data_IF_876869727279
#
_entry.id   IF_876869727279
#
_cell.length_a   1.000
_cell.length_b   1.000
_cell.length_c   1.000
_cell.angle_alpha   90.00
_cell.angle_beta   90.00
_cell.angle_gamma   90.00
#
_symmetry.space_group_name_H-M   'P 1'
#
loop_
_entity.id
_entity.type
_entity.pdbx_description
1 polymer ?
#
# COMPACT_ATOMS: atom_id res chain seq x y z
N UNK A 1 19.60 -45.47 -26.46
CA UNK A 1 19.25 -44.10 -26.53
C UNK A 1 19.00 -43.42 -25.49
N UNK A 2 19.52 -43.55 -24.18
CA UNK A 2 18.79 -43.32 -23.05
C UNK A 2 18.50 -41.64 -23.33
N UNK A 3 16.87 -41.40 -23.22
CA UNK A 3 16.16 -40.14 -23.17
C UNK A 3 16.91 -39.48 -21.78
N UNK A 4 17.57 -37.70 -22.28
CA UNK A 4 18.07 -36.85 -21.16
C UNK A 4 16.94 -36.66 -19.89
N UNK A 5 17.09 -36.99 -18.90
CA UNK A 5 16.22 -36.36 -18.02
C UNK A 5 15.22 -35.17 -18.28
N UNK A 6 14.27 -34.61 -18.37
CA UNK A 6 13.50 -33.61 -19.09
C UNK A 6 14.28 -32.58 -17.31
N UNK A 7 14.60 -31.39 -18.51
CA UNK A 7 15.45 -30.51 -17.15
C UNK A 7 14.15 -29.50 -17.07
N UNK A 8 13.41 -29.97 -16.37
CA UNK A 8 12.66 -29.37 -15.57
C UNK A 8 13.08 -27.66 -15.04
N UNK A 9 14.20 -27.78 -14.33
CA UNK A 9 14.58 -26.42 -14.10
C UNK A 9 14.70 -25.31 -15.03
N UNK A 10 14.46 -25.92 -16.38
CA UNK A 10 14.93 -24.98 -17.25
C UNK A 10 13.14 -24.02 -18.09
N UNK A 11 12.02 -24.79 -17.41
CA UNK A 11 11.01 -23.93 -17.97
C UNK A 11 10.90 -22.74 -17.71
N UNK A 12 9.92 -22.02 -18.10
CA UNK A 12 10.10 -20.40 -17.31
C UNK A 12 9.73 -20.07 -16.25
N UNK A 13 8.58 -21.34 -16.36
CA UNK A 13 7.17 -21.36 -15.36
C UNK A 13 8.10 -21.57 -14.42
N UNK A 14 8.74 -22.10 -14.08
CA UNK A 14 9.41 -23.46 -12.67
C UNK A 14 10.19 -22.40 -12.21
N UNK A 15 11.03 -21.60 -12.96
CA UNK A 15 12.00 -20.34 -12.63
C UNK A 15 11.14 -19.11 -11.91
N UNK A 16 10.17 -18.77 -12.69
CA UNK A 16 9.13 -17.87 -12.00
C UNK A 16 8.71 -18.11 -10.85
N UNK A 17 8.06 -19.17 -10.52
CA UNK A 17 7.84 -20.01 -9.15
C UNK A 17 9.15 -19.90 -7.98
N UNK A 18 9.68 -20.89 -8.73
CA UNK A 18 10.77 -20.64 -7.77
C UNK A 18 11.56 -19.49 -7.30
N UNK A 19 11.81 -17.75 -7.70
CA UNK A 19 12.18 -17.16 -7.92
C UNK A 19 10.83 -16.51 -7.25
N UNK A 20 9.73 -16.81 -7.04
CA UNK A 20 8.39 -16.16 -6.07
C UNK A 20 8.91 -16.30 -5.08
N UNK A 21 9.26 -17.91 -4.45
CA UNK A 21 8.87 -19.14 -3.15
C UNK A 21 10.62 -17.43 -2.13
N UNK A 22 11.39 -18.35 -3.47
CA UNK A 22 13.13 -17.55 -2.42
C UNK A 22 12.22 -15.92 -2.25
N UNK A 23 12.33 -15.32 -2.99
CA UNK A 23 11.58 -13.68 -2.88
C UNK A 23 10.66 -13.52 -1.61
N UNK A 24 9.90 -14.30 -1.47
CA UNK A 24 8.89 -14.46 -0.83
C UNK A 24 10.04 -14.36 0.87
N UNK A 25 10.17 -15.47 0.66
CA UNK A 25 10.92 -16.12 2.23
C UNK A 25 12.15 -14.90 2.32
N UNK A 26 12.71 -13.92 1.12
CA UNK A 26 13.50 -13.12 1.49
C UNK A 26 12.57 -11.97 2.33
N UNK A 27 11.70 -11.56 1.23
CA UNK A 27 10.30 -10.41 2.01
C UNK A 27 10.16 -10.85 2.98
N UNK A 28 10.36 -11.61 3.92
CA UNK A 28 9.79 -12.07 5.59
C UNK A 28 10.91 -11.72 6.04
N UNK A 29 12.05 -11.79 5.93
CA UNK A 29 13.18 -10.90 7.07
C UNK A 29 13.37 -9.65 6.48
N UNK A 30 13.75 -9.05 7.66
CA UNK A 30 13.30 -7.61 7.46
C UNK A 30 14.71 -7.24 7.18
N UNK A 31 14.92 -6.70 6.22
CA UNK A 31 15.80 -6.03 5.26
C UNK A 31 16.83 -7.16 4.16
N UNK A 32 16.36 -8.15 4.27
CA UNK A 32 17.32 -9.32 3.44
C UNK A 32 16.94 -8.44 2.04
N UNK A 33 16.12 -8.20 1.57
CA UNK A 33 16.24 -7.55 0.15
C UNK A 33 17.45 -6.25 0.04
N UNK A 34 17.57 -5.93 0.98
CA UNK A 34 18.73 -4.83 0.56
C UNK A 34 19.92 -5.35 0.51
N UNK A 35 20.21 -6.37 1.75
CA UNK A 35 21.40 -7.26 1.66
C UNK A 35 21.97 -8.30 0.40
N UNK A 36 20.68 -8.58 -0.49
CA UNK A 36 20.87 -8.88 -1.83
C UNK A 36 21.00 -8.01 -2.58
N UNK A 37 20.58 -7.00 -2.71
CA UNK A 37 20.85 -5.68 -3.95
C UNK A 37 22.30 -5.58 -3.40
N UNK A 38 23.00 -5.21 -2.25
CA UNK A 38 24.35 -5.12 -1.91
C UNK A 38 25.07 -6.31 -2.67
N UNK A 39 25.04 -7.50 -2.37
CA UNK A 39 25.93 -8.60 -2.34
C UNK A 39 25.67 -9.09 -4.08
N UNK A 40 24.42 -9.15 -4.61
CA UNK A 40 24.29 -8.94 -6.03
C UNK A 40 25.09 -7.88 -6.93
N UNK A 41 25.36 -6.22 -6.24
CA UNK A 41 25.86 -5.53 -6.66
C UNK A 41 27.49 -6.08 -6.79
N UNK A 42 27.73 -6.22 -5.23
CA UNK A 42 29.20 -6.83 -5.28
C UNK A 42 29.53 -7.76 -6.30
N UNK A 43 28.85 -8.81 -6.75
CA UNK A 43 29.29 -9.86 -7.68
C UNK A 43 29.22 -11.08 -6.99
N UNK A 44 28.70 -10.88 -5.70
CA UNK A 44 29.20 -12.19 -5.27
C UNK A 44 28.15 -13.43 -5.47
N UNK A 45 26.72 -13.40 -6.49
CA UNK A 45 25.96 -14.57 -6.26
C UNK A 45 25.36 -14.57 -7.82
N UNK A 46 25.45 -15.70 -8.37
CA UNK A 46 25.24 -16.57 -9.86
C UNK A 46 23.96 -15.70 -10.08
N UNK A 47 24.25 -14.90 -11.32
CA UNK A 47 23.39 -14.17 -12.26
C UNK A 47 21.72 -15.64 -12.38
N UNK A 48 20.69 -15.07 -12.01
CA UNK A 48 19.66 -15.79 -11.82
C UNK A 48 19.07 -15.52 -13.87
N UNK A 49 18.37 -16.30 -13.81
CA UNK A 49 17.49 -16.24 -15.49
C UNK A 49 16.26 -14.80 -15.24
N UNK A 50 15.93 -14.55 -16.35
CA UNK A 50 14.81 -13.37 -16.08
C UNK A 50 13.75 -13.54 -15.65
N UNK A 51 13.39 -15.14 -15.93
CA UNK A 51 11.92 -15.50 -15.05
C UNK A 51 12.43 -15.17 -13.48
N UNK A 52 13.27 -15.94 -13.12
CA UNK A 52 13.56 -16.19 -11.68
C UNK A 52 13.67 -14.33 -10.97
N UNK A 53 14.19 -14.12 -11.76
CA UNK A 53 14.66 -12.21 -11.43
C UNK A 53 12.96 -11.88 -11.17
N UNK A 54 12.25 -12.03 -11.66
CA UNK A 54 11.12 -11.32 -12.00
C UNK A 54 10.13 -11.77 -10.81
N UNK A 55 10.28 -13.44 -10.55
CA UNK A 55 9.73 -14.01 -9.59
C UNK A 55 10.25 -13.64 -8.12
N UNK A 56 11.46 -13.47 -8.24
CA UNK A 56 12.22 -13.12 -6.70
C UNK A 56 11.84 -11.33 -6.30
N UNK A 57 11.79 -10.81 -7.68
CA UNK A 57 11.28 -9.28 -7.55
C UNK A 57 9.82 -9.26 -6.69
N UNK A 58 8.90 -9.91 -7.35
CA UNK A 58 7.71 -10.08 -7.23
C UNK A 58 7.48 -10.77 -5.43
N UNK A 59 7.70 -11.63 -5.33
CA UNK A 59 7.96 -12.49 -4.14
C UNK A 59 8.80 -11.32 -2.58
N UNK A 60 9.56 -10.64 -3.03
CA UNK A 60 10.13 -9.45 -1.74
C UNK A 60 9.41 -8.80 -1.75
N UNK A 61 8.23 -7.93 -2.77
CA UNK A 61 7.10 -7.01 -2.49
C UNK A 61 6.19 -7.56 -1.48
N UNK A 62 5.65 -8.90 -2.16
CA UNK A 62 4.73 -9.65 -1.08
C UNK A 62 4.92 -9.52 -0.30
N UNK A 63 6.47 -9.95 0.44
CA UNK A 63 6.69 -11.18 1.84
C UNK A 63 7.32 -9.77 2.47
N UNK A 64 7.24 -7.99 2.23
CA UNK A 64 7.69 -6.96 2.28
C UNK A 64 5.82 -6.43 3.09
N UNK A 65 5.19 -6.58 2.06
CA UNK A 65 4.01 -6.26 2.32
C UNK A 65 3.24 -6.61 3.53
N UNK A 66 3.50 -8.00 3.32
CA UNK A 66 3.42 -9.37 4.71
C UNK A 66 3.65 -9.17 5.73
N UNK A 67 5.09 -8.06 6.03
CA UNK A 67 5.84 -8.10 6.82
C UNK A 67 5.38 -6.17 7.62
N UNK A 68 4.97 -5.94 6.75
CA UNK A 68 5.00 -4.51 6.83
C UNK A 68 3.44 -4.34 7.56
N UNK A 69 2.40 -4.92 7.10
CA UNK A 69 1.13 -5.70 7.33
C UNK A 69 0.66 -5.94 8.59
N UNK A 70 2.10 -6.95 8.83
CA UNK A 70 2.58 -7.83 10.64
C UNK A 70 2.63 -6.97 11.38
N UNK A 71 3.93 -6.02 11.31
CA UNK A 71 4.35 -5.06 12.16
C UNK A 71 3.11 -3.89 12.40
N UNK A 72 2.22 -3.17 11.61
CA UNK A 72 1.05 -2.58 12.14
C UNK A 72 0.15 -3.64 12.87
N UNK A 73 -0.14 -4.96 12.63
CA UNK A 73 -1.07 -5.72 13.48
C UNK A 73 -0.96 -6.64 14.64
N UNK A 74 0.13 -5.76 15.31
CA UNK A 74 0.54 -6.44 16.69
C UNK A 74 -0.35 -7.06 17.50
N UNK A 75 -1.94 -6.16 17.54
CA UNK A 75 -3.01 -5.85 18.22
C UNK A 75 -4.46 -6.60 18.13
N UNK A 76 -4.57 -6.84 16.80
CA UNK A 76 -5.82 -6.99 16.22
C UNK A 76 -5.88 -8.72 15.76
N UNK A 77 -4.78 -9.55 15.60
CA UNK A 77 -4.89 -10.70 15.50
C UNK A 77 -4.62 -11.86 16.67
N UNK A 78 -3.82 -11.34 17.42
CA UNK A 78 -3.28 -12.30 19.13
C UNK A 78 -4.52 -12.40 19.44
N UNK A 79 -5.54 -11.49 19.77
CA UNK A 79 -7.11 -12.39 20.44
C UNK A 79 -7.86 -12.81 19.55
N UNK A 80 -7.50 -13.27 18.10
CA UNK A 80 -8.38 -14.30 17.35
C UNK A 80 -7.72 -15.48 16.53
N UNK A 81 -6.02 -15.30 16.37
CA UNK A 81 -5.70 -16.78 16.85
C UNK A 81 -5.66 -17.50 17.36
N UNK A 82 -5.61 -17.15 18.84
CA UNK A 82 -6.28 -18.19 20.47
C UNK A 82 -7.65 -18.67 20.34
N UNK A 83 -8.24 -18.66 18.83
CA UNK A 83 -10.00 -19.11 19.43
C UNK A 83 -10.09 -20.00 17.97
N UNK A 84 -8.89 -20.21 17.01
CA UNK A 84 -9.08 -21.38 15.93
C UNK A 84 -7.73 -21.86 15.81
N UNK A 85 -7.48 -23.37 16.78
CA UNK A 85 -6.59 -24.03 16.95
C UNK A 85 -5.91 -24.36 15.82
N UNK A 86 -4.20 -23.80 16.27
CA UNK A 86 -3.06 -24.85 15.93
C UNK A 86 -1.69 -23.89 16.43
N UNK A 87 -2.48 -23.11 17.76
CA UNK A 87 -0.88 -22.19 18.23
C UNK A 87 -0.69 -22.70 19.61
N UNK A 88 -0.58 -23.55 20.21
CA UNK A 88 -0.60 -23.94 21.47
C UNK A 88 0.56 -24.77 21.72
N UNK A 89 1.67 -24.78 21.28
CA UNK A 89 2.50 -25.63 21.37
C UNK A 89 4.18 -25.03 21.05
N UNK A 90 4.10 -23.57 20.99
CA UNK A 90 5.39 -23.32 21.79
C UNK A 90 5.29 -21.50 21.31
N UNK A 91 5.61 -21.82 23.20
CA UNK A 91 5.51 -20.30 23.98
C UNK A 91 6.81 -19.21 23.71
N UNK A 92 6.60 -18.15 23.58
CA UNK A 92 7.42 -17.30 23.47
C UNK A 92 7.43 -16.11 22.70
N UNK A 93 7.55 -14.12 22.78
CA UNK A 93 6.79 -13.83 23.76
C UNK A 93 5.96 -13.01 22.67
N UNK A 94 5.21 -11.91 23.46
CA UNK A 94 4.74 -10.82 22.53
C UNK A 94 5.40 -9.72 22.25
N UNK A 95 5.82 -9.76 20.66
CA UNK A 95 6.13 -8.86 20.21
C UNK A 95 5.86 -8.10 20.22
N UNK A 96 6.78 -6.59 20.66
CA UNK A 96 7.01 -5.48 20.50
C UNK A 96 6.82 -4.66 18.86
N UNK A 97 5.46 -3.94 18.71
CA UNK A 97 5.52 -3.20 17.36
C UNK A 97 7.09 -2.35 17.17
N UNK A 98 7.81 -3.12 16.74
CA UNK A 98 8.94 -2.87 16.16
C UNK A 98 9.02 -1.72 15.16
N UNK A 99 9.67 -0.29 15.39
CA UNK A 99 9.70 0.48 14.34
C UNK A 99 10.52 -0.71 13.02
N UNK A 100 11.54 -1.48 13.08
CA UNK A 100 12.68 -1.89 12.90
C UNK A 100 11.54 -2.40 11.66
N UNK A 101 10.60 -3.31 11.77
CA UNK A 101 9.53 -4.23 11.22
C UNK A 101 8.96 -3.53 10.36
N UNK A 102 8.28 -2.58 10.22
CA UNK A 102 7.83 -1.56 9.63
C UNK A 102 9.35 -0.95 8.45
N UNK A 103 10.10 -0.29 8.82
CA UNK A 103 11.23 0.15 8.48
C UNK A 103 11.66 -1.23 7.43
N UNK A 104 12.26 -2.06 7.99
CA UNK A 104 12.22 -2.98 7.50
C UNK A 104 11.91 -3.81 6.05
N UNK A 105 10.11 -4.30 6.29
CA UNK A 105 9.72 -3.96 4.94
C UNK A 105 9.08 -3.41 3.76
N UNK A 106 9.42 -2.04 4.51
CA UNK A 106 9.43 -1.32 3.38
C UNK A 106 10.54 -0.60 2.48
N UNK A 107 11.76 -1.16 3.11
CA UNK A 107 12.76 -1.35 2.64
C UNK A 107 13.20 -2.82 1.77
N UNK A 108 12.09 -4.03 1.81
CA UNK A 108 12.09 -4.90 1.38
C UNK A 108 11.27 -4.49 -0.30
N UNK A 109 9.89 -3.97 0.17
CA UNK A 109 9.28 -3.19 -0.89
C UNK A 109 10.01 -2.75 -1.83
N UNK A 110 10.68 -1.52 -1.30
CA UNK A 110 11.84 -0.74 -1.95
C UNK A 110 12.73 -1.53 -3.43
N UNK A 111 13.34 -1.96 -2.66
CA UNK A 111 14.30 -3.43 -3.63
C UNK A 111 13.42 -4.44 -3.97
N UNK A 112 12.51 -4.68 -4.00
CA UNK A 112 11.90 -5.63 -4.72
C UNK A 112 11.01 -4.75 -5.93
N UNK A 113 10.58 -3.25 -5.98
CA UNK A 113 10.52 -2.37 -7.18
C UNK A 113 11.23 -1.73 -8.04
N UNK A 114 12.75 -2.05 -7.12
CA UNK A 114 13.93 -1.60 -8.19
C UNK A 114 14.40 -2.88 -9.04
N UNK A 115 14.38 -4.23 -8.56
CA UNK A 115 14.61 -5.28 -9.17
C UNK A 115 13.40 -5.48 -10.18
N UNK A 116 12.12 -5.29 -9.79
CA UNK A 116 11.52 -5.42 -10.82
C UNK A 116 11.42 -4.58 -11.98
N UNK A 117 11.49 -2.90 -11.90
CA UNK A 117 11.97 -2.09 -13.01
C UNK A 117 13.24 -2.71 -13.73
N UNK A 118 14.12 -3.11 -13.13
CA UNK A 118 15.68 -3.78 -14.02
C UNK A 118 15.30 -5.11 -14.56
N UNK A 119 14.20 -5.30 -14.48
CA UNK A 119 13.87 -6.95 -15.30
C UNK A 119 13.20 -6.57 -16.35
N UNK A 120 12.01 -5.18 -16.47
CA UNK A 120 10.74 -4.84 -17.11
C UNK A 120 12.20 -3.84 -17.97
N UNK A 121 12.93 -3.59 -17.49
CA UNK A 121 13.79 -2.54 -18.64
C UNK A 121 15.12 -3.19 -19.54
N UNK A 122 15.10 -4.44 -18.92
CA UNK A 122 15.71 -5.83 -20.14
C UNK A 122 15.36 -6.69 -20.82
N UNK A 123 13.91 -6.09 -20.42
CA UNK A 123 13.04 -7.15 -21.38
C UNK A 123 12.71 -6.35 -22.64
N UNK A 124 12.89 -6.18 -23.76
CA UNK A 124 12.70 -5.18 -25.03
C UNK A 124 11.26 -5.80 -25.54
N UNK A 125 10.35 -5.41 -24.67
CA UNK A 125 8.91 -5.33 -25.41
C UNK A 125 8.12 -6.57 -26.19
N UNK A 126 7.60 -7.37 -25.33
CA UNK A 126 6.32 -8.49 -26.11
C UNK A 126 5.28 -9.20 -25.17
N UNK A 127 4.20 -8.62 -25.84
CA UNK A 127 2.97 -9.08 -25.69
C UNK A 127 1.93 -8.41 -24.58
N UNK A 128 1.17 -7.86 -25.24
CA UNK A 128 -0.10 -7.26 -24.16
C UNK A 128 -0.79 -8.31 -23.41
N UNK A 129 -0.68 -8.36 -22.14
CA UNK A 129 -1.79 -8.69 -20.82
C UNK A 129 -2.21 -7.50 -20.24
N UNK A 130 -3.56 -7.99 -20.41
CA UNK A 130 -4.93 -6.86 -20.20
C UNK A 130 -4.26 -5.99 -18.55
N UNK A 131 -4.00 -4.90 -18.94
CA UNK A 131 -4.05 -4.06 -18.20
C UNK A 131 -5.50 -3.98 -17.63
N UNK A 132 -6.37 -4.22 -16.07
CA UNK A 132 -7.68 -4.04 -16.20
C UNK A 132 -7.27 -2.14 -16.19
N UNK A 133 -8.05 -1.84 -16.75
CA UNK A 133 -8.27 -0.67 -17.13
C UNK A 133 -7.96 -0.16 -15.44
N UNK A 134 -6.97 1.27 -15.53
CA UNK A 134 -6.29 1.66 -14.48
C UNK A 134 -7.37 2.46 -14.39
N UNK A 135 -8.71 2.26 -13.12
CA UNK A 135 -9.38 3.00 -12.79
C UNK A 135 -9.36 4.34 -12.14
N UNK A 136 -8.79 5.42 -13.23
CA UNK A 136 -8.56 6.74 -12.46
C UNK A 136 -9.02 6.71 -10.93
N UNK A 137 -8.09 6.96 -10.18
CA UNK A 137 -8.83 6.90 -8.67
C UNK A 137 -9.88 7.90 -8.42
N UNK A 138 -10.97 8.10 -8.04
CA UNK A 138 -11.00 9.66 -8.52
C UNK A 138 -10.90 10.69 -7.29
N UNK A 139 -10.29 11.06 -7.91
CA UNK A 139 -9.90 12.73 -7.29
C UNK A 139 -10.16 13.13 -5.69
N UNK A 140 -9.53 13.34 -5.28
CA UNK A 140 -9.98 13.94 -4.06
C UNK A 140 -10.88 15.61 -3.96
N UNK A 141 -10.05 15.93 -4.57
CA UNK A 141 -10.78 17.53 -4.69
C UNK A 141 -11.97 18.34 -5.59
N UNK A 142 -12.78 16.72 -6.08
CA UNK A 142 -14.36 17.12 -6.05
C UNK A 142 -14.78 16.15 -4.94
N UNK A 143 -16.18 15.82 -4.90
CA UNK A 143 -16.97 15.16 -3.93
C UNK A 143 -17.01 13.44 -4.27
N UNK A 144 -16.17 12.74 -4.02
CA UNK A 144 -16.46 11.55 -4.31
C UNK A 144 -17.52 10.74 -4.25
N UNK A 145 -17.37 9.54 -4.73
CA UNK A 145 -18.60 8.58 -5.07
C UNK A 145 -19.27 8.26 -3.73
N UNK A 146 -18.77 8.53 -2.67
CA UNK A 146 -19.61 8.37 -1.30
C UNK A 146 -20.57 9.62 -0.56
N UNK A 147 -20.76 10.85 -1.24
CA UNK A 147 -20.87 11.99 -1.03
C UNK A 147 -22.47 12.01 -1.33
N UNK A 148 -23.11 11.15 -0.29
CA UNK A 148 -24.49 11.17 0.06
C UNK A 148 -25.43 12.77 0.60
N UNK A 149 -24.35 13.17 1.31
CA UNK A 149 -25.50 14.34 2.03
C UNK A 149 -23.78 15.07 2.71
N UNK A 150 -23.77 16.39 3.04
CA UNK A 150 -22.85 17.95 3.02
C UNK A 150 -24.05 18.54 4.05
N UNK A 151 -23.30 19.40 5.09
CA UNK A 151 -23.48 20.87 5.07
C UNK A 151 -23.16 21.66 4.46
N UNK A 152 -23.34 23.14 4.65
CA UNK A 152 -22.43 24.47 4.14
C UNK A 152 -21.48 24.47 5.20
N UNK A 153 -20.23 25.08 3.66
CA UNK A 153 -19.02 25.26 4.35
C UNK A 153 -19.16 26.81 4.61
N UNK A 154 -17.70 26.96 4.70
CA UNK A 154 -17.14 28.32 5.25
C UNK A 154 -15.75 28.56 5.12
N UNK A 155 -14.88 28.99 4.68
CA UNK A 155 -13.61 29.33 5.18
C UNK A 155 -13.19 28.54 6.45
N UNK A 156 -11.87 28.30 6.96
CA UNK A 156 -11.56 28.04 8.39
C UNK A 156 -12.09 26.81 8.60
N UNK A 157 -11.97 26.83 10.01
CA UNK A 157 -12.69 25.78 11.21
C UNK A 157 -13.93 25.62 11.45
N UNK A 158 -14.48 24.50 11.05
CA UNK A 158 -16.27 24.18 11.62
C UNK A 158 -16.11 24.86 12.72
N UNK A 159 -17.42 25.15 12.89
CA UNK A 159 -17.88 25.60 14.71
C UNK A 159 -18.13 23.68 15.46
N UNK A 160 -18.13 23.67 16.95
CA UNK A 160 -17.97 22.84 17.29
C UNK A 160 -20.05 21.69 17.17
N UNK A 161 -21.00 22.29 16.43
CA UNK A 161 -22.02 22.33 16.23
C UNK A 161 -21.99 21.63 14.65
N UNK A 162 -20.85 22.12 13.68
CA UNK A 162 -20.92 21.86 12.35
C UNK A 162 -20.04 20.72 12.41
N UNK A 163 -18.93 20.46 13.00
CA UNK A 163 -18.38 19.36 13.31
C UNK A 163 -19.49 17.84 14.06
N UNK A 164 -19.88 18.14 15.28
CA UNK A 164 -20.90 17.32 15.21
C UNK A 164 -21.76 16.80 14.23
N UNK A 165 -22.43 17.51 13.07
CA UNK A 165 -23.07 17.16 12.36
C UNK A 165 -22.22 16.33 11.35
N UNK A 166 -20.85 16.66 10.76
CA UNK A 166 -19.99 16.14 10.29
C UNK A 166 -19.70 15.19 10.76
N UNK A 167 -20.04 14.80 11.71
CA UNK A 167 -19.64 13.12 12.67
C UNK A 167 -20.59 12.43 12.29
N UNK A 168 -21.92 13.03 12.31
CA UNK A 168 -23.28 12.18 12.06
C UNK A 168 -23.30 11.70 10.67
N UNK A 169 -22.76 12.76 9.89
CA UNK A 169 -22.87 12.35 8.37
C UNK A 169 -21.61 10.85 8.21
N UNK A 170 -20.40 11.06 8.64
CA UNK A 170 -19.14 10.05 8.76
C UNK A 170 -20.21 8.96 9.43
N UNK A 171 -20.89 9.15 10.42
CA UNK A 171 -21.41 7.43 10.65
C UNK A 171 -22.60 6.97 10.12
N UNK A 172 -23.62 7.60 9.34
CA UNK A 172 -24.60 7.58 8.71
C UNK A 172 -23.97 6.73 7.17
N UNK A 173 -23.06 7.53 6.63
CA UNK A 173 -22.64 7.52 5.01
C UNK A 173 -21.19 7.36 4.93
N UNK A 174 -20.39 7.42 5.66
CA UNK A 174 -19.08 7.30 5.68
C UNK A 174 -18.34 8.46 5.10
N UNK A 175 -17.11 8.34 5.01
CA UNK A 175 -16.22 9.15 3.82
C UNK A 175 -16.41 9.10 3.01
N UNK A 176 -16.78 10.30 2.55
CA UNK A 176 -17.15 10.66 0.69
C UNK A 176 -16.14 10.33 -0.47
N UNK A 177 -15.14 9.78 0.07
CA UNK A 177 -14.45 9.68 -1.01
C UNK A 177 -14.03 8.13 -0.74
N UNK A 178 -13.77 7.58 0.24
CA UNK A 178 -13.76 5.89 0.40
C UNK A 178 -14.73 5.43 0.97
N UNK A 179 -16.10 5.66 1.64
CA UNK A 179 -16.87 4.99 2.56
C UNK A 179 -16.83 4.56 3.81
N UNK A 180 -14.97 4.19 3.73
CA UNK A 180 -15.14 4.45 5.38
C UNK A 180 -15.63 5.21 6.23
N UNK A 181 -16.60 4.28 7.61
CA UNK A 181 -16.85 5.05 8.62
C UNK A 181 -16.42 5.67 10.08
N UNK A 182 -15.01 4.84 10.10
CA UNK A 182 -13.61 5.60 10.43
C UNK A 182 -13.44 6.15 10.14
N UNK A 183 -12.89 7.85 11.33
CA UNK A 183 -12.61 8.40 10.80
C UNK A 183 -10.80 8.44 10.58
N UNK A 184 -10.00 7.51 11.54
CA UNK A 184 -8.96 7.59 11.84
C UNK A 184 -8.27 8.76 12.44
N UNK A 185 -8.60 9.48 12.63
CA UNK A 185 -8.27 10.54 13.73
C UNK A 185 -8.13 10.40 15.54
N UNK A 186 -7.02 11.00 16.32
CA UNK A 186 -6.46 10.40 17.63
C UNK A 186 -8.49 10.97 18.13
N UNK A 187 -9.14 12.30 17.95
CA UNK A 187 -9.98 12.46 18.11
C UNK A 187 -11.37 11.88 18.67
N UNK A 188 -11.22 10.69 17.19
CA UNK A 188 -12.72 10.35 16.98
C UNK A 188 -13.02 10.74 16.43
N UNK A 189 -13.48 12.19 16.00
CA UNK A 189 -13.59 13.46 15.09
C UNK A 189 -13.45 13.11 13.68
N UNK A 190 -14.72 12.61 12.90
CA UNK A 190 -13.95 12.93 11.14
C UNK A 190 -13.50 14.23 10.86
N UNK A 191 -13.24 14.68 9.65
CA UNK A 191 -12.41 16.18 9.24
C UNK A 191 -13.71 16.06 8.30
N UNK A 192 -13.72 17.70 8.82
CA UNK A 192 -15.32 18.35 7.92
C UNK A 192 -13.80 18.83 6.60
N UNK A 193 -13.98 18.20 5.31
CA UNK A 193 -13.68 18.01 4.40
C UNK A 193 -14.38 19.30 3.54
N UNK A 194 -13.50 20.02 2.57
CA UNK A 194 -14.02 21.76 2.61
C UNK A 194 -13.69 21.18 0.69
N UNK A 195 -15.17 21.04 0.02
CA UNK A 195 -15.39 20.77 -1.25
C UNK A 195 -15.83 22.15 -1.87
N UNK A 196 -15.17 22.66 -3.19
CA UNK A 196 -13.87 22.47 -3.22
C UNK A 196 -12.88 22.73 -2.17
N UNK A 197 -11.91 22.31 -2.14
CA UNK A 197 -10.69 22.65 -1.12
C UNK A 197 -10.61 24.08 -1.13
N UNK A 198 -10.17 24.66 0.40
CA UNK A 198 -10.32 26.31 0.11
C UNK A 198 -8.86 26.75 -0.10
N UNK A 199 -7.66 25.91 -0.17
CA UNK A 199 -6.80 26.29 -1.01
C UNK A 199 -6.76 26.75 -2.78
N UNK A 200 -8.04 26.01 -3.14
CA UNK A 200 -8.26 26.42 -4.74
C UNK A 200 -9.22 27.16 -5.13
N UNK A 201 -10.10 27.37 -3.96
CA UNK A 201 -11.62 28.05 -4.63
C UNK A 201 -12.68 28.22 -3.03
N UNK A 202 -13.59 29.29 -3.11
CA UNK A 202 -14.11 29.00 -2.17
C UNK A 202 -15.01 27.93 -1.69
N UNK A 203 -14.67 27.14 -0.11
CA UNK A 203 -15.59 25.96 0.05
C UNK A 203 -16.96 26.34 0.22
N UNK A 204 -17.61 25.23 -0.63
CA UNK A 204 -19.19 25.61 -0.70
C UNK A 204 -20.35 24.98 0.31
N UNK A 205 -19.27 23.48 0.46
CA UNK A 205 -19.82 22.60 1.48
C UNK A 205 -18.98 21.37 2.04
N UNK A 206 -19.03 21.31 3.36
CA UNK A 206 -18.30 19.91 4.21
C UNK A 206 -19.11 18.56 3.98
N UNK A 207 -17.82 17.93 3.63
CA UNK A 207 -18.09 16.62 3.28
C UNK A 207 -17.46 15.78 4.60
N UNK A 208 -18.10 14.83 5.32
CA UNK A 208 -17.22 13.70 6.08
C UNK A 208 -15.82 13.15 5.10
N UNK A 209 -14.97 13.32 5.85
CA UNK A 209 -13.39 12.61 5.50
C UNK A 209 -12.86 12.19 6.32
N UNK A 210 -11.64 10.63 5.98
CA UNK A 210 -11.17 10.18 6.85
C UNK A 210 -9.83 10.92 6.97
N UNK A 211 -9.00 10.44 7.74
CA UNK A 211 -7.31 10.83 7.60
C UNK A 211 -6.52 10.52 6.70
N UNK A 212 -6.81 9.28 6.14
CA UNK A 212 -6.17 9.02 5.66
C UNK A 212 -6.63 9.22 3.41
N UNK A 213 -7.94 9.69 3.25
CA UNK A 213 -8.35 10.94 2.48
C UNK A 213 -7.85 12.15 2.21
N UNK A 214 -7.88 12.74 3.50
CA UNK A 214 -7.56 13.88 3.90
C UNK A 214 -5.90 14.13 3.63
N UNK A 215 -4.91 13.21 3.72
CA UNK A 215 -4.02 13.32 3.83
C UNK A 215 -3.64 13.42 2.30
N UNK A 216 -4.13 12.26 2.00
CA UNK A 216 -4.19 12.27 -0.40
C UNK A 216 -4.67 13.84 -0.90
N UNK A 217 -5.82 14.44 0.01
CA UNK A 217 -6.14 15.71 -1.02
C UNK A 217 -5.13 16.93 -0.28
N UNK A 218 -4.67 16.51 0.82
CA UNK A 218 -3.61 17.32 0.79
C UNK A 218 -2.24 17.75 -0.75
N UNK A 219 -1.85 16.14 -0.61
CA UNK A 219 -1.10 16.04 -2.10
C UNK A 219 -1.55 16.17 -3.59
N UNK A 220 -2.70 15.80 -3.90
CA UNK A 220 -3.45 16.38 -4.60
C UNK A 220 -3.26 17.96 -4.74
N UNK A 221 -4.19 19.03 -3.63
CA UNK A 221 -4.46 20.18 -3.58
C UNK A 221 -2.69 20.75 -3.71
N UNK A 222 -1.72 20.42 -3.48
CA UNK A 222 -0.06 20.83 -3.47
C UNK A 222 0.32 20.71 -4.91
N UNK A 223 0.16 19.37 -5.83
CA UNK A 223 0.23 19.43 -7.03
C UNK A 223 -0.94 19.88 -8.15
N UNK A 224 -1.62 20.56 -7.22
CA UNK A 224 -2.43 21.64 -8.19
C UNK A 224 -2.14 22.93 -8.32
N UNK A 225 -1.92 23.50 -7.00
CA UNK A 225 -1.15 24.53 -7.20
C UNK A 225 -0.01 24.68 -7.90
N UNK A 226 0.97 23.85 -7.89
CA UNK A 226 2.03 23.78 -8.75
C UNK A 226 2.05 24.06 -10.10
N UNK A 227 0.44 23.48 -10.40
CA UNK A 227 0.27 23.42 -12.10
C UNK A 227 -0.18 24.58 -12.31
N UNK A 228 -0.95 25.80 -11.45
CA UNK A 228 -1.58 26.87 -11.64
C UNK A 228 0.12 27.72 -11.94
N UNK A 229 0.54 27.38 -11.36
CA UNK A 229 1.59 28.45 -11.06
C UNK A 229 2.71 28.46 -12.04
N UNK A 230 2.51 27.37 -13.10
CA UNK A 230 3.72 27.48 -14.56
C UNK A 230 2.73 27.58 -15.55
N UNK A 231 1.47 28.06 -15.36
CA UNK A 231 0.08 28.78 -16.18
C UNK A 231 0.24 30.21 -16.68
#
# INVERSE_FOLDING_TARGET
MTTAPIDWSQKPYVQLEGGFVAGLLLGLVPFAGVGHELLDAAGVLAHGTPEARMGLAIGQIVGGVALTIGGLTGEVFGGITSATGIGAAIGVPAIAVSTGLVVGGVGNIAAGIQGLSQALMSQGSTGPQGAAPVREEPTTLKPGPFAKESIPAHRGRPSASEQKQVNTLMKRHGCHTCGTKEPGTKSGNSIADHQPPQALDEPKIFLPHCNHCKARQGGEVLRELRKREQQ
#
